data_IF_140752111823
#
_entry.id   IF_140752111823
#
_cell.length_a   1.000
_cell.length_b   1.000
_cell.length_c   1.000
_cell.angle_alpha   90.00
_cell.angle_beta   90.00
_cell.angle_gamma   90.00
#
_symmetry.space_group_name_H-M   'P 1'
#
loop_
_entity.id
_entity.type
_entity.pdbx_description
1 polymer ?
#
# COMPACT_ATOMS: atom_id res chain seq x y z
N UNK A 1 -9.61 2.14 -18.77
CA UNK A 1 -10.13 3.42 -17.86
C UNK A 1 -11.30 3.41 -17.25
N UNK A 2 -12.06 3.31 -17.94
CA UNK A 2 -13.67 3.29 -17.00
C UNK A 2 -13.71 2.18 -15.78
N UNK A 3 -13.46 1.09 -16.16
CA UNK A 3 -13.05 -0.11 -15.21
C UNK A 3 -12.27 0.96 -13.92
N UNK A 4 -10.82 1.52 -14.33
CA UNK A 4 -10.02 1.43 -13.41
C UNK A 4 -10.44 2.49 -12.47
N UNK A 5 -11.11 3.39 -13.21
CA UNK A 5 -11.79 4.83 -12.52
C UNK A 5 -13.25 4.12 -11.65
N UNK A 6 -13.97 3.36 -12.17
CA UNK A 6 -14.65 2.78 -10.90
C UNK A 6 -13.87 1.98 -9.75
N UNK A 7 -12.92 1.14 -10.13
CA UNK A 7 -12.17 0.66 -8.55
C UNK A 7 -11.84 1.53 -7.94
N UNK A 8 -11.30 2.94 -8.25
CA UNK A 8 -10.59 4.11 -7.36
C UNK A 8 -11.41 4.74 -6.92
N UNK A 9 -12.60 4.74 -7.60
CA UNK A 9 -13.88 5.24 -6.55
C UNK A 9 -14.29 4.55 -5.44
N UNK A 10 -14.35 3.42 -5.76
CA UNK A 10 -14.92 2.35 -4.45
C UNK A 10 -13.76 2.54 -3.28
N UNK A 11 -12.20 2.44 -4.00
CA UNK A 11 -11.62 2.37 -2.96
C UNK A 11 -11.14 3.83 -2.37
N UNK A 12 -11.00 5.26 -3.17
CA UNK A 12 -11.80 6.04 -2.65
C UNK A 12 -12.51 6.42 -1.26
N UNK A 13 -13.94 6.25 -1.70
CA UNK A 13 -15.16 5.90 -0.54
C UNK A 13 -14.71 5.19 0.84
N UNK A 14 -13.93 4.07 0.60
CA UNK A 14 -13.96 3.15 1.52
C UNK A 14 -12.42 3.84 2.65
N UNK A 15 -11.81 4.65 2.06
CA UNK A 15 -10.39 4.97 2.66
C UNK A 15 -11.30 6.32 3.11
N UNK A 16 -11.65 7.18 2.46
CA UNK A 16 -12.34 8.54 3.29
C UNK A 16 -13.07 7.63 4.16
N UNK A 17 -14.39 6.72 4.31
CA UNK A 17 -14.53 6.51 5.56
C UNK A 17 -14.06 6.16 6.80
N UNK A 18 -12.63 5.29 6.42
CA UNK A 18 -11.77 4.68 7.47
C UNK A 18 -11.44 6.38 7.96
N UNK A 19 -11.12 7.27 7.58
CA UNK A 19 -10.89 8.45 8.56
C UNK A 19 -9.71 9.21 7.92
N UNK A 20 -9.13 7.88 6.30
CA UNK A 20 -7.83 8.81 5.81
C UNK A 20 -7.82 9.96 5.05
N UNK A 21 -7.20 10.89 4.75
CA UNK A 21 -6.65 12.32 3.80
C UNK A 21 -5.95 11.44 2.39
N UNK A 22 -7.08 11.70 1.11
CA UNK A 22 -5.81 11.47 0.35
C UNK A 22 -4.98 12.96 -0.15
N UNK A 23 -3.78 12.55 -0.38
CA UNK A 23 -2.73 13.08 -0.84
C UNK A 23 -2.04 13.10 -1.90
N UNK A 24 -0.98 13.97 -3.02
CA UNK A 24 -0.72 14.03 -4.23
C UNK A 24 0.65 13.87 -4.21
N UNK A 25 1.55 12.51 -3.68
CA UNK A 25 3.39 12.36 -4.12
C UNK A 25 3.53 12.65 -5.39
N UNK A 26 4.96 13.15 -5.71
CA UNK A 26 5.45 12.66 -6.91
C UNK A 26 5.89 11.76 -6.89
N UNK A 27 5.97 10.71 -8.31
CA UNK A 27 6.20 9.40 -8.92
C UNK A 27 7.89 9.35 -8.90
N UNK A 28 8.28 10.80 -9.25
CA UNK A 28 9.68 10.95 -9.36
C UNK A 28 10.34 11.07 -8.09
N UNK A 29 11.33 10.19 -7.16
CA UNK A 29 11.93 10.58 -6.14
C UNK A 29 13.39 10.46 -5.78
N UNK A 30 13.30 11.52 -4.89
CA UNK A 30 14.86 11.95 -4.72
C UNK A 30 15.84 10.58 -4.01
N UNK A 31 17.01 10.03 -4.20
CA UNK A 31 17.20 9.08 -3.75
C UNK A 31 18.52 9.13 -2.68
N UNK A 32 18.40 10.76 -2.21
CA UNK A 32 18.85 10.82 -0.71
C UNK A 32 17.55 10.36 0.10
N UNK A 33 16.41 10.80 0.02
CA UNK A 33 15.06 9.90 0.63
C UNK A 33 15.45 8.64 1.18
N UNK A 34 15.96 7.94 0.03
CA UNK A 34 16.21 6.52 -0.34
C UNK A 34 17.67 5.91 0.69
N UNK A 35 18.32 6.62 0.64
CA UNK A 35 19.58 6.74 1.17
C UNK A 35 19.85 6.73 2.70
N UNK A 36 18.85 7.88 3.28
CA UNK A 36 18.53 8.03 4.69
C UNK A 36 17.62 6.88 5.23
N UNK A 37 16.96 6.33 4.70
CA UNK A 37 16.20 4.61 5.23
C UNK A 37 17.15 3.87 5.38
N UNK A 38 18.47 3.84 4.42
CA UNK A 38 19.28 2.61 3.85
C UNK A 38 18.62 1.95 3.20
N UNK A 39 17.39 2.01 2.18
CA UNK A 39 16.59 1.23 1.35
C UNK A 39 17.19 1.31 0.06
N UNK A 40 18.08 2.55 -0.29
CA UNK A 40 18.68 2.41 -1.78
C UNK A 40 18.77 1.66 -2.16
N UNK A 41 19.80 0.26 -1.57
CA UNK A 41 20.67 -0.48 -2.14
C UNK A 41 19.95 -1.75 -1.75
N UNK A 42 19.43 -1.58 -0.70
CA UNK A 42 18.74 -2.86 0.20
C UNK A 42 18.17 -3.38 -0.74
N UNK A 43 17.30 -2.53 -1.58
CA UNK A 43 16.14 -2.47 -2.54
C UNK A 43 15.96 -3.23 -3.80
N UNK A 44 17.14 -3.57 -3.70
CA UNK A 44 18.02 -4.15 -5.32
C UNK A 44 17.53 -3.54 -6.44
N UNK A 45 17.79 -4.86 -7.33
CA UNK A 45 17.73 -4.32 -9.00
C UNK A 45 16.29 -3.95 -9.06
N UNK A 46 15.36 -4.37 -8.32
CA UNK A 46 13.62 -3.91 -8.91
C UNK A 46 13.70 -1.80 -8.55
N UNK A 47 14.42 -1.34 -8.34
CA UNK A 47 14.16 -0.07 -8.56
C UNK A 47 14.85 0.31 -9.63
N UNK A 48 13.74 1.00 -9.86
CA UNK A 48 14.20 1.54 -11.24
C UNK A 48 15.45 3.16 -11.27
N UNK A 49 16.13 3.35 -10.83
CA UNK A 49 16.98 4.56 -10.90
C UNK A 49 17.22 5.25 -12.02
N UNK A 50 16.74 6.60 -11.87
CA UNK A 50 17.39 7.22 -12.75
C UNK A 50 18.10 8.61 -12.86
N UNK A 51 19.00 9.23 -13.86
CA UNK A 51 19.45 10.36 -13.64
C UNK A 51 18.80 11.32 -14.02
N UNK A 52 18.94 12.32 -14.03
CA UNK A 52 18.71 13.79 -14.31
C UNK A 52 19.85 14.48 -15.55
N UNK A 53 19.70 15.76 -16.20
CA UNK A 53 20.71 15.85 -17.12
C UNK A 53 21.93 16.46 -16.44
N UNK A 54 22.13 17.06 -14.79
CA UNK A 54 22.93 17.11 -13.90
C UNK A 54 23.37 16.18 -13.22
N UNK A 55 23.04 14.88 -13.58
CA UNK A 55 23.68 13.50 -12.95
C UNK A 55 23.17 13.61 -11.57
N UNK A 56 22.23 14.02 -11.04
CA UNK A 56 21.65 14.06 -9.69
C UNK A 56 20.67 12.90 -10.17
N UNK A 57 20.55 11.81 -8.67
CA UNK A 57 20.21 10.38 -8.64
C UNK A 57 18.54 10.62 -8.21
N UNK A 58 17.82 9.91 -8.92
CA UNK A 58 16.52 9.81 -8.49
C UNK A 58 15.88 8.28 -8.72
N UNK A 59 14.80 7.85 -8.34
CA UNK A 59 14.10 6.75 -8.75
C UNK A 59 12.82 7.11 -8.85
N UNK A 60 12.45 6.02 -9.70
CA UNK A 60 10.54 5.72 -9.80
C UNK A 60 10.22 4.95 -8.77
N UNK A 61 9.31 5.94 -8.00
CA UNK A 61 8.67 5.77 -6.21
C UNK A 61 8.40 3.82 -6.80
N UNK A 62 9.07 2.56 -6.37
CA UNK A 62 8.11 1.63 -6.33
C UNK A 62 7.36 1.68 -4.70
N UNK A 63 7.43 2.37 -3.82
CA UNK A 63 6.46 2.88 -2.80
C UNK A 63 6.94 3.76 -2.57
N UNK A 64 6.07 4.35 -1.07
CA UNK A 64 5.90 5.76 -0.48
C UNK A 64 6.53 5.98 0.94
N UNK A 65 7.09 5.06 1.40
CA UNK A 65 7.37 5.47 2.58
C UNK A 65 8.06 6.87 3.04
N UNK A 66 9.10 6.73 2.35
CA UNK A 66 10.24 7.69 2.33
C UNK A 66 9.43 8.86 2.28
N UNK A 67 8.85 9.11 1.24
CA UNK A 67 7.99 10.05 0.75
C UNK A 67 7.74 10.61 1.84
N UNK A 68 6.32 10.00 2.25
CA UNK A 68 5.00 10.13 3.26
C UNK A 68 5.77 10.59 4.47
N UNK A 69 6.82 10.07 4.93
CA UNK A 69 7.60 10.15 6.40
C UNK A 69 8.37 11.67 6.48
N UNK A 70 8.84 12.20 4.94
CA UNK A 70 9.49 13.32 4.65
C UNK A 70 8.45 14.63 5.00
N UNK A 71 7.29 14.02 4.28
CA UNK A 71 6.07 14.84 4.51
C UNK A 71 5.53 15.19 5.97
N UNK A 72 5.24 14.02 6.82
CA UNK A 72 4.81 14.45 8.10
C UNK A 72 6.08 15.01 8.71
N UNK A 73 7.65 14.83 8.62
CA UNK A 73 8.17 15.31 9.47
C UNK A 73 8.02 17.04 9.25
N UNK A 74 7.92 17.38 7.80
CA UNK A 74 8.14 18.66 7.34
C UNK A 74 6.70 19.35 8.07
N UNK A 75 5.53 19.15 7.91
CA UNK A 75 4.19 19.88 8.73
C UNK A 75 4.17 19.67 9.87
N UNK A 76 3.97 18.06 10.04
CA UNK A 76 3.70 17.86 11.87
C UNK A 76 4.21 18.55 12.70
N UNK A 77 3.76 19.36 13.45
CA UNK A 77 4.49 20.01 14.69
C UNK A 77 4.43 19.91 16.09
N UNK A 78 2.94 18.76 16.20
CA UNK A 78 2.67 18.98 17.41
C UNK A 78 2.05 17.57 17.61
N UNK A 79 1.97 16.33 18.80
CA UNK A 79 0.80 15.36 18.81
C UNK A 79 -0.24 15.80 18.57
N UNK A 80 -0.16 16.95 18.64
CA UNK A 80 -2.58 17.10 18.52
C UNK A 80 -2.59 16.73 17.28
N UNK A 81 -1.53 16.94 16.51
CA UNK A 81 -2.21 16.97 14.46
C UNK A 81 -2.06 15.18 14.18
N UNK A 82 -2.31 14.35 15.47
CA UNK A 82 -2.22 12.94 15.11
C UNK A 82 -3.98 12.20 16.05
N UNK A 83 -4.22 11.20 15.98
CA UNK A 83 -3.53 10.60 14.86
C UNK A 83 -3.58 10.95 12.81
N UNK A 84 -3.02 10.46 12.49
CA UNK A 84 -2.71 11.22 11.28
C UNK A 84 -3.14 9.95 9.89
N UNK A 85 -3.87 9.30 9.15
CA UNK A 85 -3.57 8.80 8.20
C UNK A 85 -3.80 8.86 6.98
N UNK A 86 -2.62 8.89 5.99
CA UNK A 86 -2.23 9.72 4.95
C UNK A 86 -2.75 8.25 3.73
N UNK A 87 -3.20 8.60 2.99
CA UNK A 87 -3.34 8.01 1.27
C UNK A 87 -3.45 8.45 0.21
N UNK A 88 -2.57 7.85 -1.03
CA UNK A 88 -2.80 8.03 -2.50
C UNK A 88 -2.85 6.94 -3.96
N UNK A 89 -3.49 7.41 -4.34
CA UNK A 89 -3.67 6.29 -5.23
C UNK A 89 -2.68 6.97 -6.82
N UNK A 90 -1.59 6.14 -6.91
CA UNK A 90 -0.16 6.51 -7.86
C UNK A 90 0.55 5.72 -8.15
N UNK A 91 0.84 6.04 -9.61
CA UNK A 91 1.71 4.18 -10.57
C UNK A 91 3.06 4.37 -10.16
N UNK A 92 3.25 3.37 -9.80
CA UNK A 92 4.18 2.62 -9.20
C UNK A 92 5.10 1.92 -10.41
N UNK A 93 6.61 1.72 -9.81
CA UNK A 93 7.30 0.77 -10.99
C UNK A 93 8.34 0.13 -9.95
N UNK A 94 8.15 -1.59 -10.69
CA UNK A 94 8.90 -2.32 -10.13
C UNK A 94 9.51 -2.95 -11.26
N UNK A 95 10.57 -3.14 -11.47
CA UNK A 95 11.59 -4.19 -12.44
C UNK A 95 11.36 -5.55 -12.55
N UNK A 96 9.83 -6.11 -12.33
CA UNK A 96 9.19 -7.27 -12.41
C UNK A 96 10.01 -8.39 -13.30
N UNK A 97 10.71 -8.89 -12.68
CA UNK A 97 11.65 -10.14 -13.56
C UNK A 97 10.76 -11.08 -14.46
N UNK A 98 9.32 -11.86 -13.86
CA UNK A 98 8.47 -12.26 -14.40
C UNK A 98 7.06 -11.70 -14.80
N UNK A 99 6.69 -10.72 -15.43
CA UNK A 99 5.64 -9.87 -15.49
C UNK A 99 4.91 -11.33 -16.19
N UNK A 100 3.33 -11.24 -15.52
CA UNK A 100 2.47 -12.67 -15.58
C UNK A 100 0.77 -11.87 -15.69
N UNK A 101 0.14 -12.74 -15.79
CA UNK A 101 -1.12 -12.43 -15.78
C UNK A 101 -1.93 -11.19 -16.08
N UNK A 102 -1.39 -10.67 -17.37
CA UNK A 102 -1.78 -9.17 -17.83
C UNK A 102 -1.32 -8.27 -16.97
N UNK A 103 -2.29 -7.41 -16.40
CA UNK A 103 -2.33 -6.46 -15.37
C UNK A 103 -2.13 -6.95 -14.04
N UNK A 104 -2.55 -8.03 -13.97
CA UNK A 104 -2.48 -8.29 -12.27
C UNK A 104 -0.94 -8.82 -11.59
N UNK A 105 0.29 -8.70 -12.82
CA UNK A 105 1.86 -8.85 -12.29
C UNK A 105 2.56 -8.22 -13.57
N UNK A 106 2.33 -6.93 -13.44
CA UNK A 106 3.00 -5.72 -14.49
C UNK A 106 4.10 -5.48 -13.85
N UNK A 107 4.82 -4.33 -14.43
CA UNK A 107 5.96 -3.88 -13.79
C UNK A 107 5.75 -1.97 -13.15
N UNK A 108 4.53 -1.58 -13.87
CA UNK A 108 4.20 -0.40 -14.05
C UNK A 108 2.42 -0.41 -13.64
N UNK A 109 2.40 0.00 -12.62
CA UNK A 109 0.71 -0.26 -12.25
C UNK A 109 0.21 0.41 -11.43
N UNK A 110 -0.95 0.84 -10.81
CA UNK A 110 -1.73 1.90 -10.11
C UNK A 110 -1.80 0.91 -8.84
N UNK A 111 -1.65 1.95 -7.69
CA UNK A 111 -1.25 0.82 -6.25
C UNK A 111 -2.08 2.27 -4.80
N UNK A 112 -3.04 1.92 -4.43
CA UNK A 112 -3.31 2.63 -3.42
C UNK A 112 -2.55 2.02 -2.49
N UNK A 113 -1.29 3.20 -1.42
CA UNK A 113 -0.75 2.94 -0.48
C UNK A 113 -1.43 3.97 0.50
N UNK A 114 -1.40 3.16 1.81
CA UNK A 114 -1.85 4.10 2.94
C UNK A 114 -1.08 4.05 3.68
N UNK A 115 -0.53 5.46 5.02
CA UNK A 115 0.52 5.45 5.81
C UNK A 115 -0.21 5.92 6.91
N UNK A 116 -0.20 5.29 7.99
CA UNK A 116 -0.90 5.59 9.35
C UNK A 116 0.82 6.20 10.44
N UNK A 117 0.12 7.65 11.05
CA UNK A 117 1.12 7.68 12.08
C UNK A 117 0.07 7.88 13.36
N UNK A 118 0.69 7.58 14.53
CA UNK A 118 -0.24 7.28 15.92
C UNK A 118 0.88 7.45 16.86
N UNK A 119 0.37 8.17 18.23
CA UNK A 119 1.05 8.52 19.20
C UNK A 119 1.52 7.10 20.31
N UNK A 120 0.92 5.73 19.88
CA UNK A 120 1.44 5.27 20.60
C UNK A 120 1.09 3.44 19.87
N UNK A 121 1.20 2.18 20.33
CA UNK A 121 1.15 1.11 19.58
C UNK A 121 -0.33 0.61 19.55
N UNK A 122 -1.30 1.19 20.41
CA UNK A 122 -2.68 0.52 20.70
C UNK A 122 -3.28 1.84 19.64
N UNK A 123 -3.28 3.06 19.53
CA UNK A 123 -3.85 3.92 18.66
C UNK A 123 -3.29 3.63 17.00
N UNK A 124 -2.09 2.68 16.85
CA UNK A 124 -1.63 2.31 15.56
C UNK A 124 -2.28 1.00 15.46
N UNK A 125 -2.41 0.11 16.28
CA UNK A 125 -3.47 -1.09 16.01
C UNK A 125 -4.94 -0.85 16.02
N UNK A 126 -5.37 0.08 16.42
CA UNK A 126 -6.40 0.73 15.94
C UNK A 126 -6.80 0.90 14.39
N UNK A 127 -5.45 2.03 14.40
CA UNK A 127 -6.17 2.08 12.52
C UNK A 127 -5.44 1.25 11.87
N UNK A 128 -4.79 0.32 12.08
CA UNK A 128 -4.44 -0.97 11.76
C UNK A 128 -5.77 -2.14 10.98
N UNK A 129 -6.63 -2.06 12.26
CA UNK A 129 -7.91 -2.16 12.07
C UNK A 129 -9.09 -1.64 11.44
N UNK A 130 -9.04 -0.23 11.64
CA UNK A 130 -10.18 0.47 10.86
C UNK A 130 -9.54 0.14 9.39
N UNK A 131 -8.23 -0.30 8.98
CA UNK A 131 -7.66 -0.50 7.33
C UNK A 131 -8.42 -1.72 6.78
N UNK A 132 -7.82 -2.77 8.07
CA UNK A 132 -8.46 -3.99 7.86
C UNK A 132 -10.21 -4.24 7.94
N UNK A 133 -10.85 -3.34 7.55
CA UNK A 133 -12.13 -3.00 7.45
C UNK A 133 -12.75 -2.14 6.21
N UNK A 134 -11.74 -1.38 6.04
CA UNK A 134 -11.95 -0.35 4.82
C UNK A 134 -11.58 -1.63 3.73
N UNK A 135 -10.42 -2.63 3.64
CA UNK A 135 -10.13 -3.42 2.85
C UNK A 135 -11.52 -4.79 2.63
N UNK A 136 -11.76 -5.39 3.65
CA UNK A 136 -12.66 -6.07 3.42
C UNK A 136 -14.03 -5.34 2.66
N UNK A 137 -14.65 -4.21 2.98
CA UNK A 137 -15.92 -3.54 2.03
C UNK A 137 -15.10 -3.14 0.79
N UNK A 138 -13.82 -2.69 0.55
CA UNK A 138 -13.62 -2.39 -0.69
C UNK A 138 -13.82 -3.91 -1.66
N UNK A 139 -13.05 -5.23 -1.44
CA UNK A 139 -13.24 -6.32 -1.86
C UNK A 139 -14.48 -6.80 -2.22
N UNK A 140 -15.39 -6.37 -0.97
CA UNK A 140 -17.06 -6.56 -1.15
C UNK A 140 -17.38 -6.23 -2.22
N UNK A 141 -17.35 -4.55 -2.21
CA UNK A 141 -17.97 -3.60 -2.96
C UNK A 141 -17.26 -3.80 -4.39
N UNK A 142 -16.28 -4.84 -4.45
CA UNK A 142 -15.98 -4.71 -5.87
C UNK A 142 -16.50 -6.37 -6.41
N UNK A 143 -17.41 -6.85 -5.61
CA UNK A 143 -18.04 -8.33 -5.91
C UNK A 143 -17.13 -9.62 -5.55
N UNK A 144 -15.97 -9.41 -4.86
CA UNK A 144 -14.81 -10.18 -4.11
C UNK A 144 -15.20 -10.85 -2.97
N UNK A 145 -14.73 -11.85 -2.22
CA UNK A 145 -14.72 -12.33 -1.34
C UNK A 145 -13.52 -12.49 -1.19
N UNK A 146 -13.12 -11.58 0.36
CA UNK A 146 -11.14 -11.56 0.79
C UNK A 146 -11.52 -12.53 1.98
N UNK A 147 -10.46 -13.08 2.30
CA UNK A 147 -10.37 -14.16 3.35
C UNK A 147 -9.18 -13.23 3.69
N UNK A 148 -9.39 -13.11 4.61
CA UNK A 148 -8.04 -12.00 5.59
C UNK A 148 -7.14 -13.46 5.55
N UNK A 149 -5.85 -13.97 5.90
CA UNK A 149 -4.86 -14.59 6.37
C UNK A 149 -3.43 -13.96 6.94
N UNK A 150 -2.93 -13.64 8.04
CA UNK A 150 -1.72 -13.84 8.47
C UNK A 150 -0.55 -14.17 7.76
N UNK A 151 0.13 -13.30 7.20
CA UNK A 151 1.52 -13.10 6.63
C UNK A 151 2.62 -12.63 7.25
N UNK A 152 3.46 -12.92 6.46
CA UNK A 152 4.86 -12.84 6.82
C UNK A 152 4.75 -11.27 6.50
N UNK A 153 5.49 -10.46 7.47
CA UNK A 153 5.72 -8.72 7.50
C UNK A 153 6.93 -8.32 6.65
N UNK A 154 8.04 -9.60 6.28
CA UNK A 154 8.81 -9.27 5.20
C UNK A 154 9.88 -8.69 5.60
N UNK A 155 10.66 -7.53 4.57
CA UNK A 155 11.49 -6.72 5.22
C UNK A 155 11.62 -5.38 5.36
N UNK A 156 9.93 -5.08 5.86
CA UNK A 156 9.54 -3.72 6.12
C UNK A 156 9.87 -4.06 8.18
N UNK A 157 9.21 -5.24 8.20
CA UNK A 157 9.33 -5.18 9.88
C UNK A 157 7.69 -5.59 10.57
N UNK A 158 8.06 -5.43 12.38
CA UNK A 158 6.50 -5.51 12.27
C UNK A 158 6.54 -6.69 12.90
N UNK A 159 5.03 -6.46 13.73
CA UNK A 159 4.32 -7.90 14.06
C UNK A 159 2.98 -8.59 13.56
N UNK A 160 2.24 -7.69 12.94
CA UNK A 160 1.34 -7.71 12.44
C UNK A 160 1.00 -7.70 10.77
N UNK A 161 0.60 -8.35 10.35
CA UNK A 161 0.64 -7.98 8.66
C UNK A 161 -0.65 -9.64 8.58
N UNK A 162 -1.74 -8.80 7.42
CA UNK A 162 -2.33 -9.66 6.51
C UNK A 162 -2.77 -9.51 5.57
N UNK A 163 -2.66 -10.42 4.64
CA UNK A 163 -2.73 -10.61 3.11
C UNK A 163 -4.38 -10.94 2.90
N UNK A 164 -5.41 -10.33 1.83
CA UNK A 164 -6.58 -10.40 1.36
C UNK A 164 -6.41 -11.22 0.15
N UNK A 165 -6.69 -12.54 0.48
CA UNK A 165 -6.81 -13.76 -0.61
C UNK A 165 -8.21 -13.84 -1.27
N UNK A 166 -8.16 -13.78 -2.59
CA UNK A 166 -9.39 -14.13 -3.59
C UNK A 166 -9.68 -15.74 -3.91
N UNK A 167 -9.83 -16.35 -3.73
CA UNK A 167 -10.16 -17.62 -4.19
C UNK A 167 -10.66 -18.04 -6.01
N UNK A 168 -9.61 -18.32 -6.64
CA UNK A 168 -9.20 -18.45 -7.91
C UNK A 168 -9.34 -20.05 -8.53
N UNK A 169 -9.84 -20.53 -9.42
CA UNK A 169 -9.56 -21.52 -10.12
C UNK A 169 -7.84 -21.40 -10.70
N UNK A 170 -7.70 -20.27 -11.29
CA UNK A 170 -6.56 -19.84 -11.57
C UNK A 170 -5.25 -19.33 -10.74
N UNK A 171 -5.69 -19.41 -9.59
CA UNK A 171 -4.45 -19.50 -8.52
C UNK A 171 -3.44 -20.08 -8.38
N UNK A 172 -2.52 -19.57 -7.83
CA UNK A 172 -1.44 -19.73 -7.76
C UNK A 172 -0.74 -20.75 -6.57
N UNK A 173 -1.28 -20.65 -5.18
CA UNK A 173 -1.05 -21.00 -3.58
C UNK A 173 -2.30 -21.73 -3.71
N UNK A 174 -2.40 -22.63 -2.96
CA UNK A 174 -3.33 -23.35 -2.10
C UNK A 174 -3.27 -22.50 -0.93
N UNK A 175 -4.28 -22.15 -0.55
CA UNK A 175 -4.44 -21.34 1.34
C UNK A 175 -5.71 -22.83 1.78
N UNK A 176 -5.12 -23.01 3.16
CA UNK A 176 -6.14 -22.96 4.25
C UNK A 176 -6.90 -22.14 5.19
N UNK A 177 -8.14 -22.48 5.20
CA UNK A 177 -8.80 -21.76 6.02
C UNK A 177 -10.35 -22.35 6.76
N UNK A 178 -10.91 -21.94 7.80
CA UNK A 178 -12.19 -22.58 8.21
C UNK A 178 -12.89 -22.50 7.53
N UNK A 179 -13.92 -23.38 7.36
CA UNK A 179 -15.32 -22.99 6.26
C UNK A 179 -15.99 -22.13 6.91
N UNK A 180 -16.17 -21.41 7.96
CA UNK A 180 -17.31 -20.37 8.56
C UNK A 180 -16.43 -18.94 7.79
N UNK A 181 -15.24 -18.67 7.11
CA UNK A 181 -14.81 -17.67 6.44
C UNK A 181 -15.47 -17.25 5.17
N UNK A 182 -15.88 -18.76 4.36
CA UNK A 182 -16.69 -18.49 3.34
C UNK A 182 -17.68 -17.85 3.87
N UNK A 183 -18.72 -17.51 4.51
CA UNK A 183 -20.04 -17.61 5.39
C UNK A 183 -19.94 -16.18 5.97
N UNK A 184 -18.81 -15.34 6.62
CA UNK A 184 -18.93 -14.09 7.13
C UNK A 184 -19.43 -13.66 6.03
N UNK A 185 -20.24 -12.52 6.86
CA UNK A 185 -20.82 -11.22 6.14
C UNK A 185 -19.49 -10.16 6.73
N UNK A 186 -19.25 -8.91 5.82
CA UNK A 186 -18.12 -7.89 6.18
C UNK A 186 -19.11 -6.63 6.93
N UNK A 187 -18.52 -6.38 7.87
CA UNK A 187 -19.34 -5.63 8.70
C UNK A 187 -19.08 -4.09 8.25
#
# INVERSE_FOLDING_TARGET
>A
KRVLDKVCRIVREEQDRAGALEILMPTIQSADLWRESGRYDAYGKEMLRIKDRQEREFLYGPTNEEMVTDIFRSYVKSYKDLPLNLYHIQWKFRDEVRPRFGVMRGREFLMKDAYSFDMDYETSKAAYNRMFVAYLRTFERLGMKAIPMRADTGPIGGNLSHEFIILADTGESEVFCHKDYLSLNVP
#
